data_IF_948917296402
#
_entry.id   IF_948917296402
#
_cell.length_a   1.000
_cell.length_b   1.000
_cell.length_c   1.000
_cell.angle_alpha   90.00
_cell.angle_beta   90.00
_cell.angle_gamma   90.00
#
_symmetry.space_group_name_H-M   'P 1'
#
loop_
_entity.id
_entity.type
_entity.pdbx_description
1 polymer ?
#
# COMPACT_ATOMS: atom_id res chain seq x y z
N UNK A 1 -15.39 -23.60 -7.77
CA UNK A 1 -14.43 -22.76 -6.81
C UNK A 1 -13.47 -22.16 -7.62
N UNK A 2 -13.78 -21.07 -7.86
CA UNK A 2 -12.71 -20.42 -8.14
C UNK A 2 -11.31 -19.82 -7.09
N UNK A 3 -10.29 -19.98 -7.56
CA UNK A 3 -8.80 -19.91 -7.22
C UNK A 3 -9.24 -18.42 -6.52
N UNK A 4 -8.90 -17.77 -5.79
CA UNK A 4 -8.54 -16.42 -5.11
C UNK A 4 -6.98 -15.83 -5.51
N UNK A 5 -6.76 -14.65 -5.64
CA UNK A 5 -5.34 -14.54 -6.36
C UNK A 5 -4.84 -13.44 -4.92
N UNK A 6 -3.44 -13.84 -4.81
CA UNK A 6 -2.94 -13.31 -3.71
C UNK A 6 -2.81 -11.85 -3.10
N UNK A 7 -3.26 -11.67 -1.63
CA UNK A 7 -3.63 -10.07 -1.44
C UNK A 7 -4.91 -9.19 -2.03
N UNK A 8 -6.28 -10.50 -2.18
CA UNK A 8 -7.13 -10.15 -2.91
C UNK A 8 -7.54 -9.36 -3.72
N UNK A 9 -6.85 -9.52 -4.82
CA UNK A 9 -7.03 -9.47 -5.98
C UNK A 9 -7.06 -10.51 -7.02
N UNK A 10 -8.08 -10.56 -7.90
CA UNK A 10 -8.73 -11.48 -8.94
C UNK A 10 -7.45 -11.86 -9.74
N UNK A 11 -7.41 -12.66 -10.52
CA UNK A 11 -6.57 -12.99 -11.49
C UNK A 11 -6.71 -12.40 -12.04
N UNK A 12 -5.72 -11.71 -13.24
CA UNK A 12 -5.25 -10.46 -14.88
C UNK A 12 -6.67 -11.10 -15.70
N UNK A 13 -7.43 -10.39 -15.89
CA UNK A 13 -8.34 -10.31 -17.26
C UNK A 13 -9.84 -10.38 -16.78
N UNK A 14 -10.42 -9.73 -16.25
CA UNK A 14 -11.06 -9.27 -15.82
C UNK A 14 -11.63 -8.20 -16.22
N UNK A 15 -13.09 -7.80 -16.40
CA UNK A 15 -13.95 -6.63 -16.56
C UNK A 15 -13.57 -5.55 -15.26
N UNK A 16 -13.36 -4.38 -15.58
CA UNK A 16 -13.08 -3.24 -14.50
C UNK A 16 -14.37 -2.62 -14.45
N UNK A 17 -14.81 -2.76 -13.07
CA UNK A 17 -16.18 -2.50 -12.08
C UNK A 17 -16.02 -0.89 -12.00
N UNK A 18 -15.76 0.20 -12.18
CA UNK A 18 -15.52 1.11 -11.51
C UNK A 18 -16.36 1.62 -10.26
N UNK A 19 -17.68 1.15 -10.32
CA UNK A 19 -18.69 1.12 -9.60
C UNK A 19 -18.17 0.06 -7.87
N UNK A 20 -18.03 -0.99 -8.46
CA UNK A 20 -17.60 -2.05 -7.30
C UNK A 20 -16.18 -1.79 -6.75
N UNK A 21 -15.33 -0.53 -7.73
CA UNK A 21 -14.20 -0.58 -7.19
C UNK A 21 -14.55 0.89 -5.94
N UNK A 22 -15.05 1.61 -6.56
CA UNK A 22 -15.35 2.77 -5.43
C UNK A 22 -16.07 2.57 -4.39
N UNK A 23 -16.83 1.50 -4.54
CA UNK A 23 -17.20 0.97 -2.69
C UNK A 23 -16.44 0.05 -2.29
N UNK A 24 -15.02 -0.19 -2.33
CA UNK A 24 -14.23 -1.03 -1.36
C UNK A 24 -13.86 -0.05 -0.89
N UNK A 25 -13.86 -0.67 1.10
CA UNK A 25 -13.46 0.45 1.92
C UNK A 25 -12.29 1.12 2.17
N UNK A 26 -11.84 -0.19 1.52
CA UNK A 26 -9.51 0.50 1.36
C UNK A 26 -9.73 2.37 0.46
N UNK A 27 -10.84 2.13 -0.49
CA UNK A 27 -10.91 3.18 -1.28
C UNK A 27 -11.38 4.31 -0.83
N UNK A 28 -12.51 3.89 -0.33
CA UNK A 28 -13.12 5.16 0.58
C UNK A 28 -12.38 6.00 1.50
N UNK A 29 -11.93 4.94 2.57
CA UNK A 29 -10.68 5.75 3.20
C UNK A 29 -9.75 6.31 2.56
N UNK A 30 -9.37 5.88 1.40
CA UNK A 30 -8.18 6.74 0.72
C UNK A 30 -8.62 7.94 -0.18
N UNK A 31 -10.15 8.08 -0.40
CA UNK A 31 -10.83 9.28 -0.76
C UNK A 31 -10.56 10.34 0.35
N UNK A 32 -11.22 9.85 1.19
CA UNK A 32 -11.29 10.50 2.84
C UNK A 32 -10.33 11.42 2.94
N UNK A 33 -9.19 10.28 3.21
CA UNK A 33 -8.17 10.84 3.67
C UNK A 33 -7.45 11.87 2.62
N UNK A 34 -7.47 11.54 1.39
CA UNK A 34 -6.76 12.64 0.72
C UNK A 34 -8.14 13.89 0.48
N UNK A 35 -8.73 14.00 0.84
CA UNK A 35 -10.25 15.05 1.22
C UNK A 35 -9.58 15.92 1.96
N UNK A 36 -9.48 15.11 3.42
CA UNK A 36 -8.76 15.55 4.73
C UNK A 36 -7.35 16.71 4.93
N UNK A 37 -6.87 15.78 3.98
CA UNK A 37 -5.49 16.68 3.67
C UNK A 37 -5.67 17.67 2.50
N UNK A 38 -6.57 17.47 1.56
CA UNK A 38 -6.66 19.00 0.75
C UNK A 38 -7.42 19.92 1.38
N UNK A 39 -8.43 19.72 2.32
CA UNK A 39 -8.75 20.77 3.36
C UNK A 39 -7.53 21.16 4.02
N UNK A 40 -6.77 20.58 4.76
CA UNK A 40 -5.98 21.16 5.36
C UNK A 40 -5.05 21.97 4.82
N UNK A 41 -4.42 21.85 3.76
CA UNK A 41 -3.44 22.68 3.03
C UNK A 41 -3.93 23.69 2.29
N UNK A 42 -5.42 23.22 2.08
CA UNK A 42 -5.76 24.54 1.53
C UNK A 42 -6.54 25.71 2.21
N UNK A 43 -7.10 25.30 3.71
CA UNK A 43 -7.25 26.34 4.20
C UNK A 43 -5.78 27.37 4.79
N UNK A 44 -4.99 26.38 5.22
CA UNK A 44 -3.00 27.07 5.17
C UNK A 44 -2.98 27.79 3.91
N UNK A 45 -3.14 27.35 2.90
CA UNK A 45 -2.59 28.19 1.88
C UNK A 45 -3.50 29.69 1.49
N UNK A 46 -4.70 29.09 1.58
CA UNK A 46 -5.37 30.38 1.55
C UNK A 46 -5.44 31.44 1.83
N UNK A 47 -5.35 30.61 3.61
CA UNK A 47 -5.73 31.82 4.66
C UNK A 47 -5.02 31.84 6.10
N UNK A 48 -3.89 31.11 5.58
CA UNK A 48 -3.31 30.52 6.88
C UNK A 48 -2.16 31.66 7.36
N UNK A 49 -2.31 32.74 6.00
CA UNK A 49 -1.11 33.63 6.23
C UNK A 49 -2.16 34.92 6.18
N UNK A 50 -2.02 35.99 7.16
CA UNK A 50 -2.17 37.02 7.41
C UNK A 50 -1.27 38.09 8.02
N UNK A 51 -1.58 39.41 7.29
CA UNK A 51 -1.06 40.63 7.74
C UNK A 51 -1.77 41.75 8.94
N UNK A 52 -1.03 41.95 9.40
CA UNK A 52 -1.45 43.46 10.18
C UNK A 52 -1.84 44.87 9.32
N UNK A 53 -3.15 44.99 9.84
CA UNK A 53 -3.21 46.28 9.12
C UNK A 53 -2.40 47.69 9.34
N UNK A 54 -1.13 47.64 10.31
CA UNK A 54 -0.32 48.62 10.27
C UNK A 54 1.50 48.17 9.39
N UNK A 55 1.25 46.97 8.95
CA UNK A 55 2.37 46.16 8.13
C UNK A 55 2.25 45.46 6.71
N UNK A 56 3.27 45.62 6.04
CA UNK A 56 2.28 44.48 4.94
C UNK A 56 3.41 43.05 5.36
N UNK A 57 3.73 42.88 6.38
CA UNK A 57 4.06 41.56 6.20
C UNK A 57 3.45 40.61 7.10
N UNK A 58 3.56 39.56 5.85
CA UNK A 58 2.20 38.19 6.30
C UNK A 58 3.35 37.52 7.43
N UNK A 59 2.69 36.92 8.58
CA UNK A 59 2.37 35.84 9.43
C UNK A 59 1.66 34.84 9.22
N UNK A 60 2.07 33.96 9.61
CA UNK A 60 1.21 32.31 9.90
C UNK A 60 0.52 33.20 11.15
N UNK A 61 -0.81 32.45 10.70
CA UNK A 61 -2.24 32.84 11.80
C UNK A 61 -1.38 32.14 13.19
N UNK A 62 -1.05 30.71 13.23
CA UNK A 62 -0.82 29.92 14.72
C UNK A 62 0.33 30.81 15.03
N UNK A 63 0.57 31.96 16.40
CA UNK A 63 1.12 32.33 16.87
C UNK A 63 1.86 32.84 15.97
N UNK A 64 2.57 33.74 15.26
CA UNK A 64 3.21 34.20 14.25
C UNK A 64 4.28 33.23 13.83
N UNK A 65 3.84 31.57 14.37
CA UNK A 65 5.33 30.66 13.92
C UNK A 65 5.21 30.20 12.75
N UNK A 66 6.38 30.64 11.56
CA UNK A 66 5.63 30.21 10.60
C UNK A 66 6.02 28.83 10.21
N UNK A 67 6.64 27.71 11.31
CA UNK A 67 7.01 26.57 11.29
C UNK A 67 5.54 25.65 11.25
N UNK A 68 4.60 25.84 12.04
CA UNK A 68 3.12 25.63 12.16
C UNK A 68 2.70 25.79 10.56
N UNK A 69 2.28 26.78 9.92
CA UNK A 69 1.48 26.94 8.58
C UNK A 69 2.59 25.91 7.81
N UNK A 70 3.98 26.42 7.74
CA UNK A 70 4.67 25.52 7.07
C UNK A 70 4.81 23.55 7.22
N UNK A 71 4.50 23.50 8.35
CA UNK A 71 4.22 22.17 8.86
C UNK A 71 3.28 21.60 8.03
N UNK A 72 2.02 22.29 8.45
CA UNK A 72 1.03 21.74 8.16
C UNK A 72 0.64 21.83 6.53
N UNK A 73 0.89 22.83 5.67
CA UNK A 73 1.05 22.92 4.65
C UNK A 73 1.52 21.94 3.87
N UNK A 74 2.98 21.93 4.48
CA UNK A 74 4.11 20.11 3.61
C UNK A 74 3.62 18.68 3.88
N UNK A 75 3.01 18.35 5.14
CA UNK A 75 2.10 17.26 5.55
C UNK A 75 0.54 17.20 4.58
N UNK A 76 0.20 18.39 4.63
CA UNK A 76 -0.83 18.07 3.88
C UNK A 76 -0.84 18.08 1.86
N UNK A 77 0.04 18.71 1.78
CA UNK A 77 0.03 18.88 0.24
C UNK A 77 0.61 17.10 -0.27
N UNK A 78 2.19 16.61 0.57
CA UNK A 78 2.90 15.41 0.83
C UNK A 78 1.63 14.36 0.95
N UNK A 79 0.83 14.03 2.00
CA UNK A 79 -0.29 13.61 2.16
C UNK A 79 -1.37 13.50 0.61
N UNK A 80 -1.31 14.39 -0.05
CA UNK A 80 -2.73 14.46 -0.82
C UNK A 80 -1.99 13.98 -2.23
N UNK A 81 -0.84 14.19 -2.60
CA UNK A 81 -0.21 13.53 -3.79
C UNK A 81 0.15 12.20 -3.22
N UNK A 82 0.54 11.48 -2.15
CA UNK A 82 0.50 9.86 -1.72
C UNK A 82 -0.58 9.10 -1.63
N UNK A 83 -1.50 10.09 -1.63
CA UNK A 83 -3.49 9.28 -1.83
C UNK A 83 -3.81 9.30 -3.49
N UNK A 84 -2.88 10.01 -4.15
CA UNK A 84 -3.20 10.00 -5.39
C UNK A 84 -2.25 8.95 -5.85
N UNK A 85 -1.17 9.09 -5.52
CA UNK A 85 -0.24 7.53 -5.59
C UNK A 85 -0.78 5.61 -5.71
N UNK A 86 -1.01 6.39 -4.27
CA UNK A 86 -1.71 4.50 -3.52
C UNK A 86 -3.12 4.07 -4.14
N UNK A 87 -4.04 5.50 -4.69
CA UNK A 87 -5.22 5.44 -5.24
C UNK A 87 -4.83 4.42 -6.63
N UNK A 88 -4.28 5.14 -7.46
CA UNK A 88 -3.37 4.44 -9.02
C UNK A 88 -3.19 2.76 -8.25
N UNK A 89 -2.02 3.33 -7.46
CA UNK A 89 -1.96 1.74 -7.11
C UNK A 89 -2.61 0.50 -6.98
N UNK A 90 -3.97 1.12 -6.24
CA UNK A 90 -4.86 0.69 -5.66
C UNK A 90 -5.93 -0.44 -7.24
N UNK A 91 -5.59 0.98 -8.25
CA UNK A 91 -6.32 0.70 -9.98
C UNK A 91 -5.63 -0.81 -10.14
N UNK A 92 -4.19 -0.15 -10.51
CA UNK A 92 -3.54 -0.96 -11.00
C UNK A 92 -3.21 -2.51 -10.50
N UNK A 93 -3.49 -2.63 -9.06
CA UNK A 93 -2.81 -4.22 -8.57
C UNK A 93 -3.54 -5.30 -8.96
N UNK A 94 -4.83 -5.38 -9.53
CA UNK A 94 -5.29 -6.51 -9.69
C UNK A 94 -4.84 -6.81 -11.42
N UNK A 95 -3.82 -5.86 -11.80
CA UNK A 95 -2.82 -6.48 -13.21
C UNK A 95 -1.70 -6.59 -12.94
N UNK A 96 -1.06 -6.58 -11.82
CA UNK A 96 0.27 -6.99 -11.75
C UNK A 96 0.13 -8.47 -11.01
N UNK A 97 0.90 -9.20 -12.29
CA UNK A 97 0.95 -10.38 -12.07
C UNK A 97 1.84 -11.31 -11.15
N UNK A 98 3.15 -9.84 -11.13
CA UNK A 98 4.48 -10.54 -9.62
C UNK A 98 4.07 -10.81 -8.36
N UNK A 99 3.73 -11.54 -7.15
CA UNK A 99 3.41 -11.49 -6.41
C UNK A 99 4.43 -10.95 -5.22
N UNK A 100 5.92 -10.49 -5.79
CA UNK A 100 6.73 -10.21 -4.94
C UNK A 100 6.47 -8.26 -5.14
N UNK A 101 5.98 -7.78 -6.13
CA UNK A 101 6.02 -6.50 -6.42
C UNK A 101 4.27 -6.28 -5.66
N UNK A 102 3.36 -7.05 -5.18
CA UNK A 102 2.54 -6.85 -4.80
C UNK A 102 2.78 -6.61 -3.48
N UNK A 103 3.60 -7.75 -2.70
CA UNK A 103 4.24 -7.21 -1.66
C UNK A 103 4.48 -6.13 -0.95
N UNK A 104 5.54 -6.11 -2.01
CA UNK A 104 6.24 -4.80 -1.68
C UNK A 104 5.31 -3.41 -1.68
N UNK A 105 4.66 -3.45 -2.44
CA UNK A 105 2.96 -2.13 -2.77
C UNK A 105 2.37 -2.10 -1.27
N UNK A 106 2.22 -3.40 -0.90
CA UNK A 106 1.26 -3.44 0.47
C UNK A 106 1.76 -3.26 1.58
N UNK A 107 3.21 -3.28 1.91
CA UNK A 107 4.24 -3.14 2.52
C UNK A 107 4.55 -1.42 2.75
N UNK A 108 4.59 -1.25 1.43
CA UNK A 108 4.81 0.48 1.46
C UNK A 108 3.54 1.01 1.79
N UNK A 109 2.50 0.80 1.12
CA UNK A 109 1.38 1.59 1.69
C UNK A 109 1.00 1.39 3.07
N UNK A 110 1.11 0.37 3.72
CA UNK A 110 1.12 -0.30 5.16
C UNK A 110 2.08 0.69 5.92
N UNK A 111 3.46 0.93 5.70
CA UNK A 111 4.36 1.61 6.11
C UNK A 111 4.25 3.31 6.11
N UNK A 112 4.27 3.89 5.06
CA UNK A 112 3.70 5.17 4.37
C UNK A 112 2.23 5.61 5.88
N UNK A 113 1.38 5.13 5.45
CA UNK A 113 0.47 5.55 6.35
C UNK A 113 0.36 4.95 7.81
N UNK A 114 0.99 4.25 8.26
CA UNK A 114 1.74 4.34 9.28
C UNK A 114 2.37 5.73 9.87
N UNK A 115 3.17 5.90 9.27
CA UNK A 115 4.22 7.41 9.43
C UNK A 115 3.15 8.00 9.06
N UNK A 116 2.45 8.06 8.09
CA UNK A 116 1.47 9.67 7.73
C UNK A 116 0.49 9.79 9.12
N UNK A 117 0.08 8.65 9.99
CA UNK A 117 -1.10 9.05 10.99
C UNK A 117 -0.16 9.20 11.99
N UNK A 118 1.30 9.25 12.38
CA UNK A 118 1.87 9.73 13.83
C UNK A 118 2.16 11.45 13.35
N UNK A 119 2.50 11.43 12.10
CA UNK A 119 2.80 13.13 11.69
C UNK A 119 1.27 13.90 11.81
N UNK A 120 0.38 12.90 10.97
CA UNK A 120 -0.92 13.83 11.40
C UNK A 120 -1.31 14.33 12.95
N UNK A 121 -0.77 13.52 13.65
CA UNK A 121 -1.11 12.59 15.15
C UNK A 121 -0.43 14.10 15.47
N UNK A 122 1.10 14.27 15.62
CA UNK A 122 2.14 15.53 15.84
C UNK A 122 1.44 16.91 15.23
N UNK A 123 1.13 16.67 14.28
CA UNK A 123 0.72 18.07 13.51
C UNK A 123 -0.71 18.62 14.46
N UNK A 124 -1.80 17.79 14.43
CA UNK A 124 -3.09 18.06 15.45
C UNK A 124 -2.51 18.66 16.77
N UNK A 125 -1.45 17.98 17.58
CA UNK A 125 -1.20 18.62 18.47
C UNK A 125 -0.07 19.79 18.61
N UNK A 126 0.41 19.81 17.73
CA UNK A 126 1.75 21.03 17.20
C UNK A 126 0.58 22.29 16.89
N UNK A 127 -0.13 22.22 16.05
CA UNK A 127 -0.98 23.77 15.61
C UNK A 127 -2.05 23.73 16.90
N UNK A 128 -2.88 22.59 17.38
CA UNK A 128 -3.53 22.76 18.33
C UNK A 128 -2.83 23.62 19.54
N UNK A 129 -1.54 23.39 19.99
CA UNK A 129 -0.70 23.86 20.74
C UNK A 129 -0.83 25.71 20.39
N UNK A 130 -0.07 25.65 19.03
CA UNK A 130 0.24 26.94 18.51
C UNK A 130 -1.24 27.81 18.39
N UNK A 131 -1.94 27.13 18.52
CA UNK A 131 -3.55 28.22 18.49
C UNK A 131 -4.11 28.24 19.78
N UNK A 132 -3.90 27.77 20.96
CA UNK A 132 -4.00 27.99 21.94
C UNK A 132 -3.16 28.96 22.46
N UNK A 133 -2.17 29.27 21.90
CA UNK A 133 -1.26 30.34 22.38
C UNK A 133 -1.34 31.54 21.53
N UNK A 134 -2.40 31.22 20.76
CA UNK A 134 -2.46 32.95 19.81
C UNK A 134 -3.61 33.76 19.61
N UNK A 135 -3.23 34.94 20.34
CA UNK A 135 -4.07 35.86 20.59
C UNK A 135 -5.08 36.06 19.82
N UNK A 136 -6.63 36.79 20.22
CA UNK A 136 -8.04 37.14 19.53
C UNK A 136 -7.31 38.27 18.60
N UNK A 137 -6.32 38.95 18.87
CA UNK A 137 -6.23 40.42 18.61
C UNK A 137 -5.36 40.37 17.10
N UNK A 138 -4.86 39.03 17.01
CA UNK A 138 -3.87 38.71 15.75
C UNK A 138 -4.63 38.27 14.64
N UNK A 139 -5.69 37.66 14.90
CA UNK A 139 -6.57 36.61 13.94
C UNK A 139 -7.90 37.56 13.89
N UNK A 140 -7.74 38.68 12.57
CA UNK A 140 -8.73 39.72 12.10
C UNK A 140 -9.43 38.44 10.69
N UNK A 141 -8.97 37.70 9.76
CA UNK A 141 -9.62 36.97 9.33
C UNK A 141 -8.69 35.60 8.86
N UNK A 142 -9.50 33.90 8.70
CA UNK A 142 -8.77 32.92 8.71
C UNK A 142 -8.76 32.02 10.14
N UNK A 143 -9.67 32.71 11.24
CA UNK A 143 -9.88 32.23 11.98
C UNK A 143 -10.74 30.49 12.23
N UNK A 144 -11.90 30.31 10.76
CA UNK A 144 -12.57 29.25 10.80
C UNK A 144 -11.60 27.87 10.19
N UNK A 145 -10.74 29.00 9.30
CA UNK A 145 -9.96 28.18 7.81
C UNK A 145 -8.40 27.47 9.12
N UNK A 146 -8.40 27.93 10.34
CA UNK A 146 -7.32 27.28 10.91
C UNK A 146 -7.62 26.38 11.96
N UNK A 147 -9.23 26.67 12.71
CA UNK A 147 -9.77 25.75 13.07
C UNK A 147 -10.30 24.40 12.20
N UNK A 148 -10.44 24.84 10.70
CA UNK A 148 -10.54 23.52 9.70
C UNK A 148 -9.89 22.86 10.08
N UNK A 149 -8.66 23.70 9.50
CA UNK A 149 -6.88 22.64 9.65
C UNK A 149 -6.72 21.76 11.25
N UNK A 150 -6.92 22.45 12.09
CA UNK A 150 -6.92 21.64 13.41
C UNK A 150 -7.63 20.29 12.92
N UNK A 151 -8.66 20.44 12.82
CA UNK A 151 -10.42 19.52 13.27
C UNK A 151 -10.03 18.27 12.03
N UNK A 152 -9.74 18.81 10.90
CA UNK A 152 -9.34 17.88 9.64
C UNK A 152 -7.80 17.02 9.77
N UNK A 153 -6.85 17.79 10.48
CA UNK A 153 -5.74 17.31 10.78
C UNK A 153 -6.27 16.03 11.95
N UNK A 154 -7.13 16.02 12.58
CA UNK A 154 -7.43 15.05 14.01
C UNK A 154 -8.42 14.21 13.21
N UNK A 155 -8.57 14.40 12.60
CA UNK A 155 -9.81 13.74 11.78
C UNK A 155 -9.03 12.25 10.65
N UNK A 156 -7.76 12.76 10.17
CA UNK A 156 -6.56 12.62 9.20
C UNK A 156 -5.97 11.65 10.42
N UNK A 157 -5.86 11.64 11.40
CA UNK A 157 -5.30 10.71 12.36
C UNK A 157 -6.31 8.99 12.38
N UNK A 158 -7.42 9.27 11.87
CA UNK A 158 -8.51 7.91 12.25
C UNK A 158 -8.42 7.68 10.40
N UNK A 159 -8.58 8.61 9.61
CA UNK A 159 -8.69 7.95 8.13
C UNK A 159 -7.70 7.05 7.88
N UNK A 160 -6.18 8.08 7.85
CA UNK A 160 -4.83 6.86 8.21
C UNK A 160 -4.84 6.15 8.87
N UNK A 161 -5.35 5.40 10.09
CA UNK A 161 -5.31 4.77 10.91
C UNK A 161 -6.21 3.57 10.12
N UNK A 162 -7.52 3.84 9.60
CA UNK A 162 -8.15 2.81 8.49
C UNK A 162 -7.46 2.27 7.67
N UNK A 163 -6.66 3.03 7.37
CA UNK A 163 -6.03 2.51 5.70
C UNK A 163 -5.02 1.61 6.20
N UNK A 164 -4.21 1.76 7.48
CA UNK A 164 -3.46 1.10 8.38
C UNK A 164 -3.68 -0.42 7.94
N UNK A 165 -5.23 -0.45 8.92
CA UNK A 165 -6.10 -1.43 9.38
C UNK A 165 -6.04 -2.10 8.11
N UNK A 166 -7.09 -1.16 6.90
CA UNK A 166 -7.14 -2.62 5.45
C UNK A 166 -5.77 -2.59 4.75
N UNK A 167 -4.84 -2.14 4.99
CA UNK A 167 -3.52 -2.80 4.22
C UNK A 167 -3.10 -3.70 5.09
N UNK A 168 -3.17 -3.74 6.09
CA UNK A 168 -2.28 -5.13 7.45
C UNK A 168 -3.67 -5.98 6.92
N UNK A 169 -4.77 -6.02 6.91
CA UNK A 169 -5.74 -7.30 6.38
C UNK A 169 -5.42 -7.52 4.78
N UNK A 170 -4.99 -6.43 3.86
CA UNK A 170 -4.10 -7.23 2.93
C UNK A 170 -3.28 -8.18 2.83
N UNK A 171 -2.16 -8.03 4.11
CA UNK A 171 -1.18 -8.36 4.05
C UNK A 171 -1.51 -9.37 4.35
N UNK A 172 -1.73 -9.66 5.47
CA UNK A 172 -2.57 -11.16 6.18
C UNK A 172 -3.09 -12.08 4.93
N UNK A 173 -3.66 -11.32 4.36
CA UNK A 173 -4.32 -12.04 3.14
C UNK A 173 -3.49 -12.84 1.83
N UNK A 174 -2.22 -11.77 1.52
CA UNK A 174 -1.65 -12.15 0.92
C UNK A 174 -0.68 -13.29 1.35
N UNK A 175 0.22 -12.58 2.56
CA UNK A 175 0.84 -14.04 2.96
C UNK A 175 0.09 -15.68 3.15
N UNK A 176 -0.99 -15.72 3.91
CA UNK A 176 -2.08 -17.11 4.14
C UNK A 176 -2.38 -17.74 2.59
N UNK A 177 -2.72 -16.92 1.50
CA UNK A 177 -2.85 -17.72 0.14
C UNK A 177 -1.24 -17.71 -0.34
N UNK A 178 0.24 -17.29 0.13
CA UNK A 178 1.50 -17.85 -0.23
C UNK A 178 1.39 -19.15 0.41
N UNK A 179 1.36 -19.51 2.08
CA UNK A 179 1.12 -20.07 3.24
C UNK A 179 0.64 -21.47 2.30
N UNK A 180 -0.79 -21.46 1.88
CA UNK A 180 -1.79 -22.69 1.11
C UNK A 180 -1.36 -22.72 -0.02
N UNK A 181 -0.42 -22.13 -0.64
CA UNK A 181 0.42 -22.27 -2.05
C UNK A 181 1.47 -23.50 -1.93
N UNK A 182 1.59 -23.34 -0.63
CA UNK A 182 3.49 -24.22 -0.61
C UNK A 182 2.89 -25.45 0.28
N UNK A 183 1.99 -25.46 0.97
CA UNK A 183 1.36 -26.71 1.28
C UNK A 183 0.92 -27.62 0.10
N UNK A 184 1.52 -28.53 -0.11
CA UNK A 184 1.18 -29.52 -1.10
C UNK A 184 0.19 -30.76 -0.98
N UNK A 185 -0.87 -30.70 -1.36
CA UNK A 185 -2.01 -31.14 -1.12
C UNK A 185 -1.65 -32.56 -2.06
N UNK A 186 -1.07 -33.16 -1.13
CA UNK A 186 -0.73 -34.65 -1.01
C UNK A 186 -1.51 -35.47 -0.22
N UNK A 187 -2.90 -35.81 -0.52
CA UNK A 187 -3.56 -36.38 0.44
C UNK A 187 -2.28 -37.34 1.06
N UNK A 188 -1.99 -37.42 2.18
CA UNK A 188 -1.98 -38.52 2.79
C UNK A 188 -2.74 -39.76 2.87
N UNK A 189 -2.86 -40.38 1.25
CA UNK A 189 -3.03 -41.81 1.38
C UNK A 189 -1.56 -42.17 2.53
N UNK A 190 -2.41 -42.66 3.98
CA UNK A 190 -2.01 -43.26 4.87
C UNK A 190 -0.83 -44.15 4.40
N UNK A 191 0.51 -44.13 3.89
CA UNK A 191 1.13 -45.22 3.43
C UNK A 191 0.91 -46.75 4.69
N UNK A 192 0.25 -47.66 4.17
CA UNK A 192 0.30 -48.60 5.79
C UNK A 192 1.54 -49.61 5.42
N UNK A 193 2.14 -49.44 6.50
CA UNK A 193 3.96 -50.14 6.90
C UNK A 193 3.84 -51.57 6.12
N UNK A 194 4.88 -50.69 5.15
CA UNK A 194 5.95 -52.29 4.77
C UNK A 194 6.92 -52.60 5.09
N UNK A 195 6.68 -53.08 6.12
CA UNK A 195 7.82 -54.15 6.73
C UNK A 195 8.89 -54.73 5.31
N UNK A 196 10.09 -54.14 5.59
CA UNK A 196 11.18 -54.64 5.03
C UNK A 196 11.54 -56.30 5.47
N UNK A 197 11.22 -57.35 4.09
CA UNK A 197 11.56 -58.30 4.08
C UNK A 197 13.31 -58.54 3.60
N UNK A 198 14.53 -58.72 4.67
CA UNK A 198 15.50 -58.84 4.05
C UNK A 198 15.61 -60.30 3.07
N UNK A 199 15.67 -60.16 2.30
CA UNK A 199 16.31 -61.04 1.08
C UNK A 199 17.49 -61.28 0.83
N UNK A 200 18.34 -62.03 0.86
CA UNK A 200 20.12 -62.43 0.41
C UNK A 200 19.99 -63.02 -0.59
N UNK A 201 20.83 -62.36 -1.82
CA UNK A 201 21.63 -63.62 -2.56
C UNK A 201 20.83 -64.30 -3.67
N UNK A 202 21.30 -63.94 -5.02
CA UNK A 202 21.12 -64.71 -6.17
C UNK A 202 20.49 -65.18 -6.47
N UNK A 203 19.63 -64.66 -7.91
CA UNK A 203 19.81 -64.94 -9.78
C UNK A 203 18.98 -64.75 -10.52
N UNK A 204 19.76 -64.67 -11.59
CA UNK A 204 19.70 -64.28 -13.33
C UNK A 204 17.87 -63.93 -13.59
N UNK A 205 17.90 -62.71 -14.23
CA UNK A 205 17.72 -62.91 -15.72
C UNK A 205 18.10 -61.66 -16.40
N UNK A 206 19.19 -62.10 -17.37
CA UNK A 206 19.52 -60.76 -18.48
C UNK A 206 18.69 -60.71 -19.93
N UNK A 207 18.22 -59.41 -20.50
CA UNK A 207 17.94 -59.39 -21.76
C UNK A 207 19.29 -59.65 -22.33
N UNK A 208 19.54 -60.41 -24.04
CA UNK A 208 20.53 -60.43 -24.50
C UNK A 208 20.90 -59.42 -25.67
N UNK A 209 21.76 -58.39 -25.85
CA UNK A 209 23.06 -58.26 -27.28
C UNK A 209 21.87 -57.72 -28.05
N UNK A 210 22.22 -56.38 -29.20
CA UNK A 210 23.81 -56.37 -29.28
C UNK A 210 24.11 -54.73 -29.84
N UNK A 211 24.97 -53.59 -29.71
CA UNK A 211 25.96 -53.39 -30.10
C UNK A 211 26.18 -52.84 -31.92
N UNK A 212 26.62 -51.25 -32.21
CA UNK A 212 27.82 -50.55 -31.86
C UNK A 212 27.66 -49.66 -32.61
N UNK A 213 28.44 -48.90 -31.99
CA UNK A 213 28.91 -47.66 -32.85
C UNK A 213 29.83 -47.13 -33.88
N UNK A 214 29.36 -46.25 -34.81
CA UNK A 214 30.37 -45.70 -35.61
C UNK A 214 29.79 -43.84 -35.72
N UNK A 215 30.43 -42.84 -35.70
CA UNK A 215 30.65 -41.51 -36.33
C UNK A 215 31.68 -41.19 -37.44
N UNK A 216 31.55 -40.79 -38.30
CA UNK A 216 30.94 -40.10 -38.54
C UNK A 216 30.82 -38.98 -40.14
N UNK A 217 30.04 -37.54 -40.02
CA UNK A 217 30.10 -37.16 -41.54
C UNK A 217 28.72 -36.13 -41.01
N UNK A 218 29.44 -34.55 -41.34
CA UNK A 218 28.50 -33.53 -42.25
C UNK A 218 28.26 -32.28 -41.24
N UNK A 219 28.84 -30.86 -41.53
CA UNK A 219 27.95 -29.91 -40.88
C UNK A 219 26.84 -29.55 -42.37
N UNK A 220 25.76 -28.98 -42.05
CA UNK A 220 24.91 -27.46 -42.47
C UNK A 220 24.09 -27.00 -41.67
N UNK A 221 23.32 -25.75 -41.26
CA UNK A 221 22.63 -24.97 -40.79
C UNK A 221 21.99 -24.45 -42.17
N UNK A 222 20.39 -24.59 -42.16
CA UNK A 222 19.94 -23.43 -43.47
C UNK A 222 19.39 -22.64 -43.15
N UNK A 223 18.89 -20.90 -43.88
CA UNK A 223 19.30 -19.73 -43.65
C UNK A 223 18.08 -19.29 -43.07
N UNK A 224 18.30 -18.00 -42.60
CA UNK A 224 17.33 -16.79 -42.22
C UNK A 224 16.83 -15.99 -43.75
N UNK A 225 15.90 -16.11 -43.74
CA UNK A 225 15.30 -14.80 -44.45
C UNK A 225 13.87 -14.04 -43.89
#
# INVERSE_FOLDING_TARGET
>A
MEGGGAYGAAKAGGAFDLGRFVQQPQVLARIASAVFALIVFACLVGEGYSNLPSSPQLFCIFNHNEDACRYGIGIGVLAFLACIFFFMVDIYFPQISNTTDRKYLVLADLGFSGLWTFLWFIGFCFLTNQWAWTRAEDVYIGADSARAAITFSFFSIFSWGLLIAFAYKRYKMGVEDFAQSYIDPTPEASAPYSSYPNISHESYQQPPFTHTAEAPEGYQPPPVY
#
